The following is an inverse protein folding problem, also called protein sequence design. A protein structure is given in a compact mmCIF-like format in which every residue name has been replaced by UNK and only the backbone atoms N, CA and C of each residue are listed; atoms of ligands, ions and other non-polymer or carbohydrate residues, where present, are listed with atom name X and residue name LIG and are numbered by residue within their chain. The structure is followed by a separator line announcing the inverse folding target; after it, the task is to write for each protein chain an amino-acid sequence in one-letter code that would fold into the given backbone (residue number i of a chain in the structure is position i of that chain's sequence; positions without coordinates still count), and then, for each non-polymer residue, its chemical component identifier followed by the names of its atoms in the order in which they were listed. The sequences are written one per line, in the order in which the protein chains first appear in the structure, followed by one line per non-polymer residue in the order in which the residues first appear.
data_IF_626592958125
#
_entry.id   IF_626592958125
#
_cell.length_a   1.000
_cell.length_b   1.000
_cell.length_c   1.000
_cell.angle_alpha   90.00
_cell.angle_beta   90.00
_cell.angle_gamma   90.00
#
_symmetry.space_group_name_H-M   'P 1'
#
loop_
_entity.id
_entity.type
_entity.pdbx_description
1 polymer ?
#
# COMPACT_ATOMS: atom_id res chain seq x y z
N UNK A 1 -5.88 -18.00 12.64
CA UNK A 1 -5.79 -17.18 11.22
C UNK A 1 -5.91 -15.95 11.28
N UNK A 2 -4.95 -15.07 12.62
CA UNK A 2 -4.47 -13.77 12.26
C UNK A 2 -3.00 -13.46 13.18
N UNK A 3 -2.91 -12.41 12.17
CA UNK A 3 -1.44 -12.31 12.17
C UNK A 3 -1.24 -11.08 13.70
N UNK A 4 -0.08 -11.86 14.33
CA UNK A 4 0.07 -10.97 16.02
C UNK A 4 -1.49 -10.57 16.49
N UNK A 5 -3.06 -11.40 16.52
CA UNK A 5 -4.06 -11.25 16.67
C UNK A 5 -4.62 -10.21 16.00
N UNK A 6 -4.58 -9.80 15.00
CA UNK A 6 -4.45 -8.76 13.86
C UNK A 6 -5.70 -9.29 12.25
N UNK A 7 -6.48 -9.40 12.22
CA UNK A 7 -7.00 -9.20 10.48
C UNK A 7 -6.17 -8.03 9.55
N UNK A 8 -5.50 -8.72 8.72
CA UNK A 8 -4.68 -8.69 8.07
C UNK A 8 -5.48 -7.93 6.86
N UNK A 9 -5.70 -6.37 5.98
CA UNK A 9 -6.37 -5.90 5.35
C UNK A 9 -5.69 -5.45 4.58
N UNK A 10 -5.72 -5.91 3.06
CA UNK A 10 -5.35 -5.03 2.02
C UNK A 10 -6.38 -4.17 1.19
N UNK A 11 -5.73 -2.71 1.03
CA UNK A 11 -6.79 -2.20 0.20
C UNK A 11 -6.09 -1.45 -1.49
N UNK A 12 -6.10 -1.69 -2.29
CA UNK A 12 -5.67 -1.71 -3.50
C UNK A 12 -6.72 -1.29 -4.78
N UNK A 13 -6.72 0.14 -5.69
CA UNK A 13 -6.83 0.11 -6.63
C UNK A 13 -7.30 -0.45 -7.97
N UNK A 14 -8.04 -0.77 -8.36
CA UNK A 14 -8.39 -1.34 -10.23
C UNK A 14 -8.83 -0.79 -11.41
N UNK A 15 -8.67 -0.60 -12.06
CA UNK A 15 -9.06 0.40 -13.24
C UNK A 15 -9.75 -1.50 -14.08
N UNK A 16 -11.19 -1.21 -14.26
CA UNK A 16 -12.32 -1.67 -15.00
C UNK A 16 -12.94 -1.30 -16.26
N UNK A 17 -12.57 -1.92 -17.27
CA UNK A 17 -13.41 -1.83 -18.29
C UNK A 17 -12.95 -0.39 -19.19
N UNK A 18 -12.29 -0.09 -20.39
CA UNK A 18 -11.77 0.86 -20.93
C UNK A 18 -12.56 1.11 -22.16
N UNK A 19 -13.06 1.84 -22.59
CA UNK A 19 -13.89 2.57 -23.84
C UNK A 19 -13.41 3.99 -24.32
N UNK A 20 -13.59 4.43 -25.16
CA UNK A 20 -13.65 5.18 -26.17
C UNK A 20 -14.94 6.17 -25.90
N UNK A 21 -16.10 5.46 -25.79
CA UNK A 21 -17.30 6.39 -25.40
C UNK A 21 -17.53 5.75 -23.61
N UNK A 22 -18.75 6.85 -22.94
CA UNK A 22 -19.11 7.16 -22.02
C UNK A 22 -20.27 6.13 -22.04
N UNK A 23 -20.51 4.83 -21.20
CA UNK A 23 -21.33 3.76 -21.05
C UNK A 23 -22.27 3.85 -19.58
N UNK A 24 -21.90 5.12 -18.90
CA UNK A 24 -22.71 5.20 -17.88
C UNK A 24 -22.33 6.66 -17.59
N UNK A 25 -23.28 7.16 -16.87
CA UNK A 25 -22.72 8.45 -15.93
C UNK A 25 -21.71 8.56 -14.86
N UNK A 26 -20.86 7.49 -14.15
CA UNK A 26 -19.73 7.39 -13.63
C UNK A 26 -19.04 6.71 -14.18
N UNK A 27 -18.80 6.89 -15.46
CA UNK A 27 -17.41 6.97 -16.11
C UNK A 27 -16.40 8.35 -15.94
N UNK A 28 -15.55 7.44 -15.32
CA UNK A 28 -14.51 8.42 -15.06
C UNK A 28 -13.60 8.31 -16.51
N UNK A 29 -13.27 9.86 -17.20
CA UNK A 29 -12.41 10.11 -18.37
C UNK A 29 -10.87 10.72 -18.20
N UNK A 30 -10.28 10.33 -18.93
CA UNK A 30 -8.91 10.60 -18.95
C UNK A 30 -8.51 11.13 -20.28
N UNK A 31 -7.00 11.50 -20.85
CA UNK A 31 -6.45 11.97 -21.99
C UNK A 31 -5.58 11.34 -22.26
N UNK A 32 -5.93 10.32 -23.36
CA UNK A 32 -4.27 9.71 -23.86
C UNK A 32 -3.92 9.83 -25.20
N UNK A 33 -2.57 9.87 -25.49
CA UNK A 33 -2.08 10.24 -26.58
C UNK A 33 -1.01 11.64 -26.09
N UNK A 34 -0.38 11.94 -27.53
CA UNK A 34 0.48 13.30 -27.43
C UNK A 34 0.19 14.02 -28.75
N UNK A 35 -0.52 15.33 -28.63
CA UNK A 35 -0.43 16.37 -29.74
C UNK A 35 -1.53 16.55 -29.78
N UNK A 36 -1.66 16.52 -31.66
CA UNK A 36 -3.23 16.52 -31.88
C UNK A 36 -3.94 14.80 -31.78
N UNK A 37 -2.99 13.98 -31.47
CA UNK A 37 -3.85 12.92 -31.34
C UNK A 37 -4.02 12.01 -30.32
N UNK A 38 -4.63 13.16 -29.04
CA UNK A 38 -5.26 13.08 -28.31
C UNK A 38 -6.61 12.53 -28.44
N UNK A 39 -6.81 11.43 -27.15
CA UNK A 39 -8.44 10.74 -27.74
C UNK A 39 -8.70 10.62 -25.84
N UNK A 40 -9.97 10.28 -26.25
CA UNK A 40 -10.86 10.62 -24.63
C UNK A 40 -10.59 8.98 -24.43
N UNK A 41 -10.28 8.86 -23.16
CA UNK A 41 -11.02 7.43 -22.44
C UNK A 41 -11.59 7.29 -21.56
N UNK A 42 -12.67 6.38 -21.33
CA UNK A 42 -13.32 6.26 -19.93
C UNK A 42 -13.35 4.77 -19.97
N UNK A 43 -13.74 5.15 -18.39
CA UNK A 43 -13.07 4.02 -17.69
C UNK A 43 -13.82 3.89 -16.62
N UNK A 44 -14.29 2.96 -15.58
CA UNK A 44 -14.10 2.58 -14.35
C UNK A 44 -13.30 2.40 -13.43
N UNK A 45 -13.56 2.48 -12.34
CA UNK A 45 -12.44 2.23 -11.42
C UNK A 45 -12.99 2.01 -9.82
N UNK A 46 -12.27 0.77 -9.43
CA UNK A 46 -12.92 0.57 -8.29
C UNK A 46 -11.74 0.14 -6.65
N UNK A 47 -11.85 0.41 -5.75
CA UNK A 47 -10.97 0.48 -4.73
C UNK A 47 -11.75 -1.09 -4.11
N UNK A 48 -10.59 -1.84 -4.08
CA UNK A 48 -10.93 -3.33 -3.38
C UNK A 48 -10.57 -3.43 -1.89
N UNK A 49 -10.45 -4.52 -1.19
CA UNK A 49 -10.47 -4.78 0.14
C UNK A 49 -11.00 -6.29 0.50
N UNK A 50 -9.17 -6.93 0.47
CA UNK A 50 -9.61 -7.93 0.62
C UNK A 50 -8.86 -8.33 2.48
N UNK A 51 -9.61 -9.59 2.55
CA UNK A 51 -9.07 -9.81 3.94
C UNK A 51 -7.60 -11.04 3.58
N UNK A 52 -6.35 -11.02 4.19
CA UNK A 52 -5.65 -11.92 4.04
C UNK A 52 -5.48 -12.57 5.18
N UNK A 53 -5.39 -13.94 5.45
CA UNK A 53 -5.44 -15.17 6.14
C UNK A 53 -3.83 -15.74 6.21
N UNK A 54 -3.15 -15.86 7.66
CA UNK A 54 -2.04 -16.53 7.45
C UNK A 54 -1.37 -17.60 6.52
N UNK A 55 -2.48 -18.13 6.44
CA UNK A 55 -2.23 -19.76 5.49
C UNK A 55 -2.33 -18.94 3.99
N UNK A 56 -2.38 -17.97 3.09
CA UNK A 56 -2.13 -17.14 2.25
C UNK A 56 -3.83 -17.03 1.55
N UNK A 57 -4.66 -17.16 2.27
CA UNK A 57 -6.25 -17.69 1.25
C UNK A 57 -6.57 -15.74 1.35
N UNK A 58 -7.06 -15.47 0.57
CA UNK A 58 -7.59 -14.04 0.52
C UNK A 58 -9.37 -14.48 0.00
N UNK A 59 -9.68 -13.10 0.96
CA UNK A 59 -11.28 -13.19 0.95
C UNK A 59 -11.61 -11.82 0.36
N UNK A 60 -12.46 -11.44 -0.44
CA UNK A 60 -12.94 -10.12 -1.15
C UNK A 60 -13.64 -9.64 0.36
N UNK A 61 -14.01 -8.85 0.74
CA UNK A 61 -14.73 -7.95 2.36
C UNK A 61 -15.69 -6.89 1.19
N UNK A 62 -15.00 -6.03 1.02
CA UNK A 62 -16.05 -4.82 0.07
C UNK A 62 -14.99 -4.21 -1.18
N UNK A 63 -16.03 -3.21 -1.86
CA UNK A 63 -15.97 -2.54 -2.88
C UNK A 63 -16.07 -1.22 -3.13
N UNK A 64 -15.31 -0.34 -3.74
CA UNK A 64 -15.90 1.25 -3.28
C UNK A 64 -15.96 1.49 -4.68
N UNK A 65 -16.55 2.04 -5.67
CA UNK A 65 -16.28 3.03 -7.11
C UNK A 65 -16.06 4.08 -6.77
N UNK A 66 -15.13 4.81 -7.55
CA UNK A 66 -14.72 5.89 -7.90
C UNK A 66 -16.07 6.27 -8.74
N UNK A 67 -17.00 7.57 -8.13
CA UNK A 67 -17.89 8.12 -8.67
C UNK A 67 -17.91 9.50 -9.05
N UNK A 68 -18.34 9.89 -10.74
CA UNK A 68 -17.96 11.53 -10.88
C UNK A 68 -19.19 12.00 -11.07
N UNK A 69 -20.49 11.41 -9.97
CA UNK A 69 -21.96 12.11 -10.52
C UNK A 69 -21.49 13.20 -9.16
N UNK A 70 -20.99 12.87 -8.11
CA UNK A 70 -21.12 14.37 -7.43
C UNK A 70 -20.03 15.41 -7.56
N UNK A 71 -19.28 15.16 -9.09
CA UNK A 71 -18.07 16.10 -9.49
C UNK A 71 -18.80 16.71 -11.08
N UNK A 72 -19.69 16.51 -11.13
CA UNK A 72 -20.92 17.04 -12.81
C UNK A 72 -20.05 18.11 -13.14
N UNK A 73 -19.66 19.18 -12.27
CA UNK A 73 -19.40 20.98 -12.63
C UNK A 73 -18.23 20.62 -13.20
N UNK A 74 -17.77 21.03 -14.22
CA UNK A 74 -16.36 21.81 -14.67
C UNK A 74 -15.39 21.92 -14.13
N UNK A 75 -15.90 22.43 -12.84
CA UNK A 75 -14.50 23.27 -12.20
C UNK A 75 -14.09 21.86 -10.86
N UNK A 76 -14.97 20.90 -10.17
CA UNK A 76 -14.82 20.41 -9.89
C UNK A 76 -14.05 19.06 -9.80
N UNK A 77 -12.79 18.27 -9.14
CA UNK A 77 -11.85 17.69 -9.39
C UNK A 77 -12.43 16.19 -9.17
N UNK A 78 -12.13 15.31 -10.54
CA UNK A 78 -12.52 14.19 -10.18
C UNK A 78 -12.47 13.59 -9.28
N UNK A 79 -13.44 12.58 -9.14
CA UNK A 79 -12.97 11.87 -7.38
C UNK A 79 -11.71 10.82 -7.86
N UNK A 80 -11.08 10.20 -6.63
CA UNK A 80 -9.68 9.54 -6.59
C UNK A 80 -9.82 8.55 -5.17
N UNK A 81 -8.84 7.73 -5.69
CA UNK A 81 -8.75 6.96 -4.98
C UNK A 81 -8.84 7.35 -3.31
N UNK A 82 -8.09 8.19 -2.99
CA UNK A 82 -8.29 8.97 -1.61
C UNK A 82 -9.26 9.20 -1.13
N UNK A 83 -9.97 9.85 -1.69
CA UNK A 83 -11.52 9.60 -1.73
C UNK A 83 -12.23 8.85 -1.03
N UNK A 84 -11.87 8.08 -2.15
CA UNK A 84 -12.88 6.56 -2.20
C UNK A 84 -12.17 5.48 -0.57
N UNK A 85 -10.89 5.60 -0.63
CA UNK A 85 -10.23 5.27 0.61
C UNK A 85 -10.90 5.58 1.95
N UNK A 86 -11.35 7.01 2.05
CA UNK A 86 -12.21 7.42 3.11
C UNK A 86 -13.88 7.06 3.18
N UNK A 87 -14.07 6.77 2.42
CA UNK A 87 -15.78 5.99 2.28
C UNK A 87 -15.44 4.74 2.74
N UNK A 88 -14.89 3.71 2.22
CA UNK A 88 -14.36 2.65 2.50
C UNK A 88 -14.36 2.38 3.87
N UNK A 89 -13.18 3.32 4.33
CA UNK A 89 -12.93 3.19 5.85
C UNK A 89 -13.60 3.46 6.88
N UNK A 90 -14.64 4.32 6.58
CA UNK A 90 -16.38 4.40 7.21
C UNK A 90 -16.73 3.27 7.20
N UNK A 91 -17.01 2.32 5.76
CA UNK A 91 -18.03 1.30 6.02
C UNK A 91 -17.49 0.09 6.69
N UNK A 92 -16.30 0.13 6.28
CA UNK A 92 -14.92 -0.93 7.41
C UNK A 92 -15.38 -0.96 9.02
N UNK A 93 -14.88 0.16 9.32
CA UNK A 93 -15.33 0.94 10.51
C UNK A 93 -16.57 0.60 11.07
N UNK A 94 -17.59 0.77 10.44
CA UNK A 94 -19.00 0.37 10.67
C UNK A 94 -19.23 -1.14 10.29
N UNK A 95 -18.39 -2.12 9.85
CA UNK A 95 -19.03 -3.66 9.53
C UNK A 95 -18.29 -3.93 10.71
N UNK A 96 -16.81 -3.53 10.71
CA UNK A 96 -16.00 -3.97 11.94
C UNK A 96 -15.48 -3.40 13.12
N UNK A 97 -16.84 -2.79 14.13
CA UNK A 97 -16.28 -1.56 14.79
C UNK A 97 -15.27 -2.21 15.87
N UNK A 98 -15.12 -3.53 16.46
CA UNK A 98 -14.46 -3.81 17.20
C UNK A 98 -13.45 -4.95 17.13
N UNK A 99 -12.80 -4.78 15.74
CA UNK A 99 -12.37 -5.50 15.23
C UNK A 99 -10.60 -5.13 15.46
N UNK A 100 -9.20 -5.74 15.38
CA UNK A 100 -8.34 -5.44 15.16
C UNK A 100 -7.72 -5.56 14.12
N UNK A 101 -7.71 -4.25 13.04
CA UNK A 101 -7.53 -4.62 12.01
C UNK A 101 -6.01 -3.63 11.72
N UNK A 102 -5.26 -4.28 10.41
CA UNK A 102 -3.47 -3.86 10.06
C UNK A 102 -4.04 -4.26 9.09
N UNK A 103 -4.23 -2.79 8.38
CA UNK A 103 -4.12 -1.66 7.02
C UNK A 103 -3.06 -1.76 6.10
N UNK A 104 -3.02 -2.61 5.07
CA UNK A 104 -1.48 -2.91 3.97
C UNK A 104 -1.87 -1.96 3.01
N UNK A 105 -1.82 -1.38 2.70
CA UNK A 105 -1.63 -0.26 1.62
C UNK A 105 -0.44 0.50 0.89
N UNK A 106 -0.76 0.41 -0.49
CA UNK A 106 0.24 1.23 -1.65
C UNK A 106 0.93 2.90 -0.68
N UNK A 107 2.29 2.84 -1.59
CA UNK A 107 2.82 4.66 -1.45
C UNK A 107 1.95 5.33 -1.39
N UNK A 108 0.87 5.89 -2.63
CA UNK A 108 -0.09 6.57 -2.66
C UNK A 108 -1.18 7.11 -1.43
N UNK A 109 -0.65 6.30 -0.76
CA UNK A 109 -1.71 6.80 0.77
C UNK A 109 -0.52 6.81 2.13
N UNK A 110 0.89 6.92 1.50
CA UNK A 110 1.98 7.78 2.49
C UNK A 110 1.60 8.97 2.60
N UNK A 111 0.66 9.40 3.79
CA UNK A 111 0.58 10.65 4.09
C UNK A 111 -0.33 10.83 5.13
N UNK A 112 -0.17 12.20 5.93
CA UNK A 112 -0.58 12.39 7.48
C UNK A 112 -2.06 12.12 7.56
N UNK A 113 -3.07 12.33 6.30
CA UNK A 113 -4.50 12.11 7.10
C UNK A 113 -5.17 10.76 6.66
N UNK A 114 -4.34 10.18 5.80
CA UNK A 114 -4.56 8.63 6.32
C UNK A 114 -3.79 7.92 7.38
N UNK A 115 -2.67 8.14 7.50
CA UNK A 115 -2.20 7.55 9.03
C UNK A 115 -3.07 7.99 10.32
N UNK A 116 -3.45 9.54 10.16
CA UNK A 116 -4.58 10.02 11.22
C UNK A 116 -5.56 9.00 11.43
N UNK A 117 -6.22 8.70 10.16
CA UNK A 117 -7.28 8.10 10.02
C UNK A 117 -7.28 6.60 10.60
N UNK A 118 -6.25 5.91 10.31
CA UNK A 118 -6.07 4.56 10.65
C UNK A 118 -5.86 4.37 12.17
N UNK A 119 -5.34 5.55 12.84
CA UNK A 119 -4.93 5.99 14.35
C UNK A 119 -6.33 5.94 15.29
N UNK A 120 -7.39 6.82 14.73
CA UNK A 120 -8.61 7.54 14.98
C UNK A 120 -9.36 6.30 14.74
N UNK A 121 -9.59 5.17 13.93
CA UNK A 121 -9.58 4.31 13.70
C UNK A 121 -9.22 2.66 15.19
N UNK A 122 -8.27 3.08 15.82
CA UNK A 122 -7.44 1.95 16.14
C UNK A 122 -6.59 0.65 15.34
N UNK A 123 -6.97 1.30 14.53
CA UNK A 123 -6.07 0.57 13.09
C UNK A 123 -4.60 0.52 13.24
N UNK A 124 -4.06 -0.42 13.02
CA UNK A 124 -2.59 -0.57 12.56
C UNK A 124 -2.29 -0.69 11.22
N UNK A 125 -1.09 -0.04 10.59
CA UNK A 125 -0.70 -0.02 9.18
C UNK A 125 0.24 -0.39 9.04
N UNK A 126 0.74 -0.88 7.97
CA UNK A 126 2.33 -0.93 6.88
C UNK A 126 1.95 -0.16 6.16
N UNK A 127 2.53 0.90 5.59
CA UNK A 127 2.10 1.68 4.50
C UNK A 127 3.86 1.54 3.63
N UNK A 128 3.14 1.11 2.08
CA UNK A 128 4.64 1.06 1.62
C UNK A 128 5.49 2.69 1.45
N UNK A 129 6.77 2.90 1.46
CA UNK A 129 7.29 3.99 1.69
C UNK A 129 8.14 4.13 0.21
N UNK A 130 7.79 4.75 -0.78
CA UNK A 130 8.32 5.19 -2.26
C UNK A 130 9.70 5.95 -1.56
N UNK A 131 10.41 5.88 -2.38
CA UNK A 131 11.88 6.99 -2.46
C UNK A 131 11.16 8.34 -2.86
N UNK A 132 10.24 8.84 -3.95
CA UNK A 132 9.52 10.40 -3.80
C UNK A 132 8.47 10.57 -3.09
N UNK A 133 8.19 9.28 -2.44
CA UNK A 133 7.18 9.82 -1.55
C UNK A 133 7.74 10.63 0.34
N UNK A 134 7.34 11.39 1.28
CA UNK A 134 7.94 11.81 2.19
C UNK A 134 9.52 11.38 2.25
N UNK A 135 10.01 12.53 1.29
CA UNK A 135 11.31 12.09 1.21
C UNK A 135 11.93 12.49 2.99
N UNK A 136 11.58 13.60 3.45
CA UNK A 136 12.37 14.21 4.58
C UNK A 136 12.28 13.25 5.72
N UNK A 137 11.39 12.25 5.77
CA UNK A 137 11.11 11.29 6.87
C UNK A 137 11.89 9.82 6.61
N UNK A 138 11.79 9.80 5.37
CA UNK A 138 12.97 8.97 4.33
C UNK A 138 14.78 8.81 4.98
N UNK A 139 15.16 10.60 4.68
CA UNK A 139 16.37 10.87 5.10
C UNK A 139 16.65 10.58 6.59
N UNK A 140 15.29 11.23 7.30
CA UNK A 140 15.76 11.28 8.59
C UNK A 140 15.72 9.67 9.57
N UNK A 141 14.36 8.73 8.77
CA UNK A 141 15.27 7.25 9.06
C UNK A 141 16.20 7.05 8.45
N UNK A 142 16.74 7.17 7.66
CA UNK A 142 18.37 6.23 7.39
C UNK A 142 19.37 7.12 8.62
N UNK A 143 19.11 8.21 8.75
CA UNK A 143 20.32 9.23 9.64
C UNK A 143 20.08 8.42 10.91
N UNK A 144 18.89 8.39 11.58
CA UNK A 144 18.42 7.19 13.04
C UNK A 144 18.70 6.14 12.99
N UNK A 145 19.07 5.51 11.63
CA UNK A 145 19.53 4.14 11.91
C UNK A 145 20.83 4.12 11.84
N UNK A 146 21.47 4.48 11.30
CA UNK A 146 23.29 4.86 11.36
C UNK A 146 23.37 5.09 12.67
N UNK A 147 22.31 6.17 13.39
CA UNK A 147 23.20 6.30 15.11
C UNK A 147 22.53 4.67 16.21
N UNK A 148 21.65 4.09 15.23
CA UNK A 148 21.48 3.41 15.79
C UNK A 148 21.35 1.57 15.32
N UNK A 149 22.65 1.12 15.32
CA UNK A 149 22.92 0.40 14.39
C UNK A 149 22.13 -1.31 14.75
N UNK A 150 22.04 -1.38 16.41
CA UNK A 150 21.33 -2.15 16.97
C UNK A 150 20.31 -2.48 16.48
N UNK A 151 19.37 -1.59 15.95
CA UNK A 151 18.05 -1.69 15.44
C UNK A 151 18.12 -2.14 13.85
N UNK A 152 18.41 -3.44 13.58
CA UNK A 152 18.62 -4.20 12.61
C UNK A 152 18.09 -5.81 13.13
N UNK A 153 17.92 -6.54 12.34
CA UNK A 153 17.80 -8.15 12.32
C UNK A 153 18.16 -8.23 10.55
N UNK A 154 18.81 -9.75 10.80
CA UNK A 154 18.97 -10.69 9.68
C UNK A 154 18.50 -11.69 9.64
N UNK A 155 17.63 -12.51 8.33
CA UNK A 155 17.64 -13.82 8.40
C UNK A 155 16.88 -14.16 7.16
N UNK A 156 17.60 -15.47 6.55
CA UNK A 156 16.76 -16.17 5.41
C UNK A 156 15.25 -16.90 5.83
N UNK A 157 14.55 -16.15 3.96
CA UNK A 157 13.37 -16.38 3.47
C UNK A 157 13.51 -17.01 2.47
N UNK A 158 13.29 -18.69 2.60
CA UNK A 158 13.82 -19.08 0.98
C UNK A 158 15.33 -19.11 0.95
N UNK A 159 15.09 -18.91 -0.34
CA UNK A 159 16.81 -18.12 -0.94
C UNK A 159 16.94 -16.93 -0.29
N UNK A 160 16.19 -16.16 0.06
CA UNK A 160 16.70 -14.72 -0.09
C UNK A 160 17.15 -14.48 1.36
N UNK A 161 18.68 -13.73 1.24
CA UNK A 161 19.09 -13.00 2.56
C UNK A 161 18.02 -11.56 2.69
N UNK A 162 17.57 -12.05 3.80
CA UNK A 162 17.08 -10.19 4.36
C UNK A 162 17.97 -9.54 5.28
N UNK A 163 18.00 -8.37 4.88
CA UNK A 163 18.61 -7.31 6.09
C UNK A 163 17.59 -5.92 6.84
N UNK A 164 17.41 -6.06 7.64
CA UNK A 164 16.46 -5.04 8.22
C UNK A 164 16.92 -4.32 8.98
N UNK A 165 16.66 -2.82 9.10
CA UNK A 165 16.98 -1.55 9.69
C UNK A 165 15.90 -0.97 9.75
N UNK A 166 15.55 -0.35 11.24
CA UNK A 166 14.19 0.35 11.14
C UNK A 166 14.27 1.78 12.49
N UNK A 167 13.96 2.84 12.12
CA UNK A 167 13.80 3.91 13.24
C UNK A 167 12.30 4.60 13.79
N UNK A 168 12.74 4.12 15.26
CA UNK A 168 10.82 4.46 15.93
C UNK A 168 10.95 5.58 15.74
N UNK A 169 9.75 5.98 16.55
CA UNK A 169 9.02 7.44 16.48
C UNK A 169 9.44 8.16 15.64
N UNK A 170 9.37 8.11 14.55
CA UNK A 170 9.38 9.40 13.82
C UNK A 170 8.46 10.46 14.13
N UNK A 171 8.85 11.82 14.34
CA UNK A 171 7.63 12.73 13.95
C UNK A 171 7.35 13.30 12.81
N UNK A 172 6.16 13.25 11.98
CA UNK A 172 6.00 13.64 10.56
C UNK A 172 4.71 14.86 11.11
N UNK A 173 5.33 16.35 10.59
CA UNK A 173 4.43 17.12 10.30
C UNK A 173 3.84 17.21 8.99
N UNK A 174 2.58 17.47 8.91
CA UNK A 174 1.83 18.03 7.83
C UNK A 174 0.80 19.18 7.49
N UNK A 175 0.20 19.58 6.97
CA UNK A 175 -1.13 20.48 6.83
C UNK A 175 -0.53 21.35 6.98
N UNK A 176 -1.52 22.66 6.58
CA UNK A 176 -0.74 24.03 6.70
C UNK A 176 -0.17 24.24 8.00
N UNK A 177 1.02 25.28 7.34
CA UNK A 177 1.92 25.40 8.91
C UNK A 177 2.51 24.27 9.45
N UNK A 178 2.26 23.39 9.08
CA UNK A 178 2.94 21.91 9.83
C UNK A 178 1.67 21.82 11.63
N UNK A 179 0.59 22.18 11.27
CA UNK A 179 -0.44 22.02 12.56
C UNK A 179 -0.49 20.83 12.59
N UNK A 180 -0.29 19.66 11.89
CA UNK A 180 -0.97 18.79 12.17
C UNK A 180 0.33 17.61 12.46
N UNK A 181 0.91 16.86 13.40
CA UNK A 181 1.47 15.58 13.84
C UNK A 181 0.96 14.12 13.80
N UNK A 182 1.82 13.81 12.94
CA UNK A 182 2.10 12.10 13.06
C UNK A 182 3.30 11.36 14.08
N UNK A 183 2.94 10.41 14.28
CA UNK A 183 4.70 9.92 14.75
C UNK A 183 3.88 8.15 14.56
N UNK A 184 4.96 7.93 13.47
CA UNK A 184 5.03 6.40 13.40
C UNK A 184 6.77 5.93 12.88
N UNK A 185 7.00 4.37 12.87
CA UNK A 185 8.02 3.70 12.94
C UNK A 185 8.47 3.44 11.56
N UNK A 186 9.82 3.48 10.73
CA UNK A 186 9.91 3.57 9.60
C UNK A 186 11.14 1.95 9.37
N UNK A 187 10.69 1.33 8.55
CA UNK A 187 11.50 -0.03 8.43
C UNK A 187 11.89 -0.07 7.21
N UNK A 188 13.04 -0.29 6.96
CA UNK A 188 14.06 -1.19 5.68
C UNK A 188 14.37 -2.13 5.69
N UNK A 189 13.82 -2.74 4.50
CA UNK A 189 14.27 -4.64 4.31
C UNK A 189 15.77 -4.33 3.38
N UNK A 190 16.41 -5.40 3.08
CA UNK A 190 17.28 -4.84 2.04
C UNK A 190 17.45 -6.70 1.58
N UNK A 191 16.96 -7.20 0.45
CA UNK A 191 16.66 -8.54 0.19
C UNK A 191 17.82 -8.78 -1.18
N UNK A 192 18.77 -10.28 -0.65
CA UNK A 192 19.51 -9.93 -1.69
C UNK A 192 19.34 -11.85 -1.84
N UNK A 193 19.74 -12.13 -3.36
CA UNK A 193 19.47 -13.96 -3.67
C UNK A 193 20.54 -13.42 -4.84
N UNK A 194 20.99 -15.14 -5.12
CA UNK A 194 21.60 -15.47 -6.03
C UNK A 194 20.39 -15.94 -7.36
N UNK A 195 21.45 -16.39 -7.97
CA UNK A 195 20.57 -15.96 -9.62
C UNK A 195 21.62 -16.60 -10.58
N UNK A 196 21.40 -17.81 -11.12
CA UNK A 196 21.32 -19.39 -11.95
C UNK A 196 21.88 -18.32 -13.29
N UNK A 197 22.84 -17.97 -13.24
CA UNK A 197 23.50 -17.43 -14.68
C UNK A 197 23.75 -18.42 -15.55
N UNK A 198 22.51 -18.94 -16.48
CA UNK A 198 23.38 -20.04 -17.32
C UNK A 198 24.08 -19.89 -18.54
N UNK A 199 23.76 -18.44 -19.13
CA UNK A 199 25.20 -17.81 -19.94
C UNK A 199 26.77 -17.45 -19.39
N UNK A 200 27.28 -17.43 -18.36
CA UNK A 200 28.19 -17.05 -17.48
C UNK A 200 29.21 -17.69 -17.05
N UNK A 201 28.40 -18.51 -15.90
CA UNK A 201 29.07 -19.73 -15.02
C UNK A 201 29.55 -18.89 -13.68
N UNK A 202 29.50 -17.82 -13.40
CA UNK A 202 29.24 -17.08 -12.54
C UNK A 202 27.66 -17.02 -11.77
N UNK A 203 28.15 -16.52 -10.56
CA UNK A 203 26.83 -16.62 -9.68
C UNK A 203 26.61 -14.95 -9.58
N UNK A 204 25.54 -14.41 -9.94
CA UNK A 204 24.59 -13.32 -9.89
C UNK A 204 24.08 -12.90 -9.22
N UNK A 205 24.20 -12.17 -8.28
CA UNK A 205 23.21 -11.57 -7.41
C UNK A 205 22.35 -10.66 -7.51
N UNK A 206 21.08 -10.65 -7.34
CA UNK A 206 20.58 -10.28 -7.46
C UNK A 206 19.90 -9.11 -5.43
N UNK A 207 19.47 -7.74 -5.97
CA UNK A 207 19.40 -6.93 -4.43
C UNK A 207 18.26 -6.33 -5.24
N UNK A 208 17.04 -5.96 -4.01
CA UNK A 208 16.06 -5.36 -3.99
C UNK A 208 15.55 -4.68 -2.64
N UNK A 209 15.13 -3.42 -2.40
CA UNK A 209 14.98 -2.99 -1.25
C UNK A 209 13.50 -2.40 -1.17
N UNK A 210 12.44 -2.65 -0.14
CA UNK A 210 11.53 -2.21 0.48
C UNK A 210 11.25 -1.64 1.35
N UNK A 211 11.05 -0.69 1.81
CA UNK A 211 10.36 0.86 2.37
C UNK A 211 9.06 0.32 3.17
N UNK A 212 8.52 0.46 4.32
CA UNK A 212 7.31 0.89 4.77
C UNK A 212 7.34 1.89 6.16
N UNK A 213 6.12 2.49 6.21
CA UNK A 213 5.72 2.98 7.29
C UNK A 213 4.81 2.01 8.95
N UNK A 214 5.47 2.28 9.48
CA UNK A 214 4.90 1.25 10.34
C UNK A 214 3.89 1.84 11.65
N UNK A 215 2.90 1.50 11.65
CA UNK A 215 1.57 2.24 13.00
C UNK A 215 1.99 1.16 14.10
N UNK A 216 2.68 0.48 14.00
CA UNK A 216 3.10 -0.50 15.99
C UNK A 216 4.87 -0.20 15.64
N UNK A 217 5.08 -0.09 16.87
CA UNK A 217 6.43 -0.34 17.40
C UNK A 217 7.75 -1.54 16.65
N UNK A 218 8.71 -1.20 15.86
CA UNK A 218 9.34 -1.91 15.40
C UNK A 218 10.44 -2.92 16.00
N UNK A 219 10.20 -4.08 16.17
CA UNK A 219 11.77 -4.49 17.19
C UNK A 219 12.06 -5.81 16.42
N UNK A 220 13.22 -6.30 17.24
CA UNK A 220 13.45 -8.10 16.53
C UNK A 220 12.80 -8.69 16.04
N UNK A 221 11.88 -8.91 17.30
CA UNK A 221 11.09 -10.10 17.55
C UNK A 221 9.66 -9.94 16.47
N UNK A 222 9.65 -8.94 16.07
CA UNK A 222 8.02 -8.63 15.00
C UNK A 222 8.44 -8.11 13.79
N UNK A 223 9.67 -7.62 13.19
CA UNK A 223 10.17 -6.79 12.37
C UNK A 223 9.89 -8.26 10.74
N UNK A 224 10.07 -9.32 11.15
CA UNK A 224 10.16 -10.17 9.85
C UNK A 224 8.60 -10.51 9.59
N UNK A 225 8.07 -10.60 10.61
CA UNK A 225 6.21 -10.62 10.66
C UNK A 225 5.68 -9.52 9.75
N UNK A 226 6.09 -8.51 10.24
CA UNK A 226 5.35 -7.55 10.17
C UNK A 226 5.76 -6.66 8.68
N UNK A 227 7.11 -7.11 8.29
CA UNK A 227 7.48 -6.96 6.74
C UNK A 227 7.38 -7.89 5.88
N UNK A 228 7.86 -9.22 6.18
CA UNK A 228 7.55 -10.40 5.14
C UNK A 228 6.63 -11.38 4.95
N UNK A 229 5.39 -11.53 6.37
CA UNK A 229 4.62 -12.05 6.22
C UNK A 229 3.67 -10.80 6.31
N UNK A 230 3.61 -9.82 6.21
CA UNK A 230 1.78 -8.53 6.39
C UNK A 230 2.14 -7.65 5.74
N UNK A 231 3.55 -6.85 5.74
CA UNK A 231 3.28 -5.89 4.10
C UNK A 231 3.80 -6.43 3.07
N UNK A 232 4.61 -7.53 2.49
CA UNK A 232 4.47 -7.70 1.47
C UNK A 232 3.19 -8.45 0.70
N UNK A 233 2.33 -8.89 2.00
CA UNK A 233 1.07 -9.30 1.82
C UNK A 233 0.03 -8.87 0.63
N UNK A 234 0.96 -7.18 0.86
CA UNK A 234 0.06 -6.71 0.20
C UNK A 234 -0.39 -7.03 -1.26
N UNK A 235 0.68 -7.11 -2.00
CA UNK A 235 0.43 -7.59 -3.63
C UNK A 235 -0.17 -8.76 -3.80
N UNK A 236 -0.94 -9.33 -2.67
CA UNK A 236 -1.57 -10.59 -2.77
C UNK A 236 -3.08 -9.90 -3.30
N UNK A 237 -3.49 -9.03 -3.44
CA UNK A 237 -4.35 -7.93 -3.87
C UNK A 237 -3.97 -7.84 -5.38
N UNK A 238 -3.05 -7.08 -5.82
CA UNK A 238 -2.67 -7.23 -6.72
C UNK A 238 -2.95 -8.78 -7.97
N UNK A 239 -2.29 -10.02 -7.32
CA UNK A 239 -2.62 -11.06 -7.52
C UNK A 239 -4.29 -11.74 -7.63
N UNK A 240 -5.09 -11.06 -6.87
CA UNK A 240 -6.45 -11.75 -6.83
C UNK A 240 -7.27 -10.59 -8.10
N UNK A 241 -7.02 -9.59 -8.05
CA UNK A 241 -7.17 -8.79 -8.92
C UNK A 241 -6.80 -8.99 -10.68
N UNK A 242 -5.52 -9.71 -10.85
CA UNK A 242 -4.82 -10.43 -11.89
C UNK A 242 -6.45 -11.44 -12.56
N UNK A 243 -6.21 -12.28 -11.59
CA UNK A 243 -6.82 -13.68 -11.80
C UNK A 243 -8.33 -13.45 -11.98
N UNK A 244 -9.21 -12.36 -11.66
CA UNK A 244 -10.39 -11.61 -11.81
C UNK A 244 -10.23 -11.39 -13.11
N UNK A 245 -9.12 -11.05 -14.15
CA UNK A 245 -9.69 -9.52 -14.88
C UNK A 245 -9.07 -11.05 -15.82
N UNK A 246 -8.49 -12.28 -15.98
CA UNK A 246 -7.84 -12.99 -16.81
C UNK A 246 -8.61 -14.14 -16.63
N UNK A 247 -8.83 -14.97 -15.58
CA UNK A 247 -9.19 -16.34 -15.16
C UNK A 247 -10.88 -16.10 -14.83
N UNK A 248 -11.09 -14.96 -14.25
CA UNK A 248 -12.56 -15.03 -14.10
C UNK A 248 -13.81 -14.21 -15.01
N UNK A 249 -13.59 -12.60 -14.71
CA UNK A 249 -14.87 -11.82 -15.72
C UNK A 249 -14.17 -11.43 -16.98
N UNK A 250 -12.54 -12.00 -17.17
CA UNK A 250 -12.65 -11.47 -18.74
C UNK A 250 -12.41 -10.21 -19.04
N UNK A 251 -12.28 -8.96 -18.22
CA UNK A 251 -12.41 -7.66 -18.37
C UNK A 251 -10.85 -6.75 -18.27
#
# INVERSE_FOLDING_TARGET
HLYQHHYLIAIDGTQKHIRNYPWTSQCLRRQVGKGEEKETQYYVYVLEVLLILDNGITLPLLSEFLDNQAYANETTKQDCERKAFYRIAKKLKAIFPKSRLTIVIDGLYACGPVIHLCKENRWDYMIVLKDNCLKEVGQEARGLMKLEPGNSYECYWGDRHQTYQWANQIDYYYGENGRNRERFDVVICEEAWEVDSRLSGEPKYKKTRYAWLSGSTINQDNVFIRCTRMARYRWKIENHILIEKHDGYGY
#
